data_IF_853697672790
#
_entry.id   IF_853697672790
#
_cell.length_a   1.000
_cell.length_b   1.000
_cell.length_c   1.000
_cell.angle_alpha   90.00
_cell.angle_beta   90.00
_cell.angle_gamma   90.00
#
_symmetry.space_group_name_H-M   'P 1'
#
loop_
_entity.id
_entity.type
_entity.pdbx_description
1 polymer ?
#
# COMPACT_ATOMS: atom_id res chain seq x y z
N UNK A 1 5.76 -30.78 9.39
CA UNK A 1 5.81 -29.88 9.83
C UNK A 1 5.08 -29.43 11.72
N UNK A 2 5.74 -29.23 12.38
CA UNK A 2 5.07 -29.76 13.65
C UNK A 2 4.28 -28.00 14.09
N UNK A 3 3.59 -28.33 15.36
CA UNK A 3 2.80 -26.84 15.40
C UNK A 3 4.13 -25.90 16.70
N UNK A 4 5.06 -26.24 17.14
CA UNK A 4 5.76 -25.62 17.75
C UNK A 4 6.94 -24.92 16.23
N UNK A 5 7.21 -25.77 15.56
CA UNK A 5 7.58 -25.60 14.33
C UNK A 5 7.36 -24.22 13.16
N UNK A 6 6.11 -24.12 13.16
CA UNK A 6 5.40 -23.32 12.50
C UNK A 6 5.27 -21.98 13.14
N UNK A 7 4.77 -22.12 14.85
CA UNK A 7 4.95 -20.98 15.76
C UNK A 7 6.46 -20.57 15.63
N UNK A 8 7.46 -21.14 15.50
CA UNK A 8 8.78 -20.52 15.86
C UNK A 8 9.10 -19.61 14.37
N UNK A 9 9.26 -20.64 13.25
CA UNK A 9 9.14 -19.90 11.84
C UNK A 9 8.34 -18.81 11.39
N UNK A 10 7.10 -18.62 11.69
CA UNK A 10 6.54 -17.50 11.47
C UNK A 10 6.10 -16.63 12.12
N UNK A 11 5.71 -16.97 13.45
CA UNK A 11 5.44 -16.37 14.62
C UNK A 11 7.04 -15.34 15.21
N UNK A 12 7.64 -16.31 15.65
CA UNK A 12 8.57 -15.96 16.74
C UNK A 12 9.67 -15.49 16.37
N UNK A 13 10.23 -15.77 14.88
CA UNK A 13 10.95 -15.20 13.50
C UNK A 13 10.53 -13.51 13.45
N UNK A 14 8.90 -13.70 13.02
CA UNK A 14 8.53 -12.81 12.50
C UNK A 14 8.35 -11.15 13.61
N UNK A 15 8.16 -11.82 15.07
CA UNK A 15 8.27 -10.28 15.92
C UNK A 15 10.06 -10.41 16.43
N UNK A 16 10.30 -10.81 15.96
CA UNK A 16 12.05 -10.66 16.37
C UNK A 16 12.21 -9.67 14.99
N UNK A 17 12.06 -9.75 13.50
CA UNK A 17 11.77 -9.43 12.36
C UNK A 17 11.85 -7.77 13.25
N UNK A 18 10.37 -7.87 13.67
CA UNK A 18 9.33 -6.51 13.90
C UNK A 18 10.59 -5.66 14.82
N UNK A 19 10.89 -6.33 16.16
CA UNK A 19 11.95 -5.45 16.87
C UNK A 19 13.26 -4.93 16.42
N UNK A 20 13.49 -5.89 15.43
CA UNK A 20 14.85 -5.36 14.82
C UNK A 20 15.03 -4.26 13.43
N UNK A 21 13.63 -4.29 12.65
CA UNK A 21 12.99 -2.99 12.02
C UNK A 21 12.91 -1.68 12.87
N UNK A 22 12.23 -1.46 13.75
CA UNK A 22 11.95 -0.73 14.88
C UNK A 22 13.37 -0.10 15.46
N UNK A 23 14.48 -1.39 15.58
CA UNK A 23 16.26 -0.55 16.42
C UNK A 23 16.72 -0.34 14.97
N UNK A 24 16.67 -0.70 13.75
CA UNK A 24 17.52 -0.03 12.58
C UNK A 24 16.67 1.00 11.75
N UNK A 25 15.43 0.56 12.02
CA UNK A 25 14.85 2.02 10.78
C UNK A 25 14.29 1.77 9.67
N UNK A 26 13.01 2.48 9.31
CA UNK A 26 11.58 2.03 8.54
C UNK A 26 12.72 1.82 6.73
N UNK A 27 14.35 2.10 6.91
CA UNK A 27 14.38 1.49 5.62
C UNK A 27 14.95 0.33 5.19
N UNK A 28 14.68 -0.54 6.12
CA UNK A 28 15.07 -2.16 6.45
C UNK A 28 13.59 -2.60 6.14
N UNK A 29 12.65 -1.92 6.60
CA UNK A 29 11.13 -3.01 7.10
C UNK A 29 10.74 -3.61 5.48
N UNK A 30 10.60 -2.94 4.17
CA UNK A 30 10.24 -3.42 2.83
C UNK A 30 11.50 -5.03 2.95
N UNK A 31 12.58 -4.97 2.45
CA UNK A 31 13.53 -5.81 2.79
C UNK A 31 13.42 -6.87 3.89
N UNK A 32 13.84 -6.62 5.20
CA UNK A 32 13.22 -7.61 5.82
C UNK A 32 11.99 -8.50 6.20
N UNK A 33 10.93 -7.88 5.51
CA UNK A 33 9.66 -8.37 5.97
C UNK A 33 8.95 -9.09 4.26
N UNK A 34 10.21 -8.94 3.55
CA UNK A 34 10.46 -9.77 2.30
C UNK A 34 11.11 -11.27 2.45
N UNK A 35 11.53 -11.97 3.43
CA UNK A 35 12.65 -13.13 4.36
C UNK A 35 11.93 -14.26 3.31
N UNK A 36 10.65 -14.79 3.49
CA UNK A 36 9.93 -15.55 2.59
C UNK A 36 9.08 -15.45 1.09
N UNK A 37 9.12 -14.30 1.04
CA UNK A 37 8.27 -14.02 -0.46
C UNK A 37 8.96 -13.88 -1.53
N UNK A 38 10.47 -14.08 -1.57
CA UNK A 38 11.58 -13.93 -2.19
C UNK A 38 11.79 -12.19 -2.47
N UNK A 39 12.56 -11.77 -3.17
CA UNK A 39 13.38 -10.09 -2.83
C UNK A 39 12.05 -9.37 -3.60
N UNK A 40 11.60 -8.39 -2.48
CA UNK A 40 11.17 -7.38 -2.81
C UNK A 40 10.92 -6.58 -5.00
N UNK A 41 11.91 -7.09 -5.57
CA UNK A 41 11.68 -7.01 -7.13
C UNK A 41 11.28 -7.64 -8.09
N UNK A 42 11.01 -9.39 -7.15
CA UNK A 42 10.62 -10.53 -7.67
C UNK A 42 9.00 -10.23 -8.04
N UNK A 43 8.74 -9.07 -7.03
CA UNK A 43 6.57 -8.88 -7.21
C UNK A 43 6.83 -8.08 -8.42
N UNK A 44 7.43 -7.30 -8.92
CA UNK A 44 7.47 -6.89 -10.40
C UNK A 44 6.53 -7.31 -11.42
N UNK A 45 7.16 -8.39 -11.90
CA UNK A 45 6.33 -8.70 -12.47
C UNK A 45 4.74 -9.34 -12.49
N UNK A 46 4.61 -10.04 -11.31
CA UNK A 46 3.22 -10.13 -11.01
C UNK A 46 2.26 -9.26 -10.86
N UNK A 47 2.96 -8.46 -10.60
CA UNK A 47 1.80 -6.57 -10.39
C UNK A 47 1.86 -6.19 -11.59
N UNK A 48 3.02 -6.10 -12.54
CA UNK A 48 2.73 -5.53 -13.55
C UNK A 48 1.76 -6.30 -14.54
N UNK A 49 1.92 -7.67 -14.86
CA UNK A 49 0.91 -8.98 -14.99
C UNK A 49 -0.83 -8.64 -14.50
N UNK A 50 -0.58 -8.71 -13.00
CA UNK A 50 -1.88 -8.04 -12.50
C UNK A 50 -2.70 -6.31 -13.02
N UNK A 51 -2.16 -5.81 -13.46
CA UNK A 51 -2.50 -4.49 -13.80
C UNK A 51 -2.35 -3.40 -12.69
N UNK A 52 -1.88 -3.72 -11.62
CA UNK A 52 -1.42 -3.18 -10.25
C UNK A 52 -1.62 -1.26 -10.36
N UNK A 53 -2.90 -0.34 -9.89
CA UNK A 53 -2.45 0.87 -10.12
C UNK A 53 -3.14 1.84 -8.75
N UNK A 54 -2.99 2.76 -8.83
CA UNK A 54 -3.34 3.50 -8.05
C UNK A 54 -4.53 3.11 -7.27
N UNK A 55 -4.89 3.06 -5.98
CA UNK A 55 -6.15 2.88 -5.66
C UNK A 55 -6.83 1.28 -5.41
N UNK A 56 -6.07 0.67 -6.34
CA UNK A 56 -6.46 -1.05 -6.72
C UNK A 56 -6.53 -1.84 -5.44
N UNK A 57 -7.48 -2.16 -4.59
CA UNK A 57 -7.35 -3.21 -3.64
C UNK A 57 -6.44 -4.75 -3.66
N UNK A 58 -5.50 -4.77 -3.02
CA UNK A 58 -4.44 -5.82 -3.02
C UNK A 58 -4.94 -6.74 -1.83
N UNK A 59 -5.06 -7.84 -1.57
CA UNK A 59 -5.24 -8.76 -0.79
C UNK A 59 -4.25 -9.70 -1.04
N UNK A 60 -3.39 -9.40 0.70
CA UNK A 60 -1.98 -10.55 0.83
C UNK A 60 -2.52 -11.61 1.83
N UNK A 61 -2.29 -13.31 1.28
CA UNK A 61 -2.75 -14.19 2.49
C UNK A 61 -1.41 -14.28 2.35
N UNK A 62 -1.04 -14.66 3.76
CA UNK A 62 0.31 -15.23 4.09
C UNK A 62 1.13 -14.05 4.53
N UNK A 63 1.01 -12.68 4.61
CA UNK A 63 1.59 -11.58 4.44
C UNK A 63 2.36 -11.54 5.21
N UNK A 64 2.72 -12.63 6.56
CA UNK A 64 3.40 -12.07 7.30
C UNK A 64 3.73 -11.00 7.61
N UNK A 65 5.09 -10.52 7.85
CA UNK A 65 5.32 -8.39 7.92
C UNK A 65 5.12 -7.93 7.45
N UNK A 66 4.17 -7.89 5.95
CA UNK A 66 3.80 -7.16 5.12
C UNK A 66 5.04 -6.50 3.70
N UNK A 67 5.88 -7.23 4.04
CA UNK A 67 6.82 -6.66 2.68
C UNK A 67 6.35 -6.79 1.74
N UNK A 68 6.04 -7.53 0.91
CA UNK A 68 5.02 -7.35 -0.77
C UNK A 68 4.63 -6.50 -0.67
N UNK A 69 3.17 -6.13 0.48
CA UNK A 69 2.31 -5.53 -0.25
C UNK A 69 2.31 -4.20 0.02
N UNK A 70 3.37 -4.08 1.03
CA UNK A 70 4.03 -2.48 1.31
C UNK A 70 4.44 -2.05 0.18
N UNK A 71 6.10 -2.88 -0.29
CA UNK A 71 6.69 -2.88 -1.72
C UNK A 71 5.53 -2.42 -2.52
N UNK A 72 4.28 -2.89 -3.01
CA UNK A 72 3.85 -2.77 -3.96
C UNK A 72 2.59 -1.12 -3.51
N UNK A 73 2.50 -1.12 -2.34
CA UNK A 73 1.55 0.03 -1.84
C UNK A 73 2.55 1.18 -2.19
N UNK A 74 3.84 0.91 -2.31
CA UNK A 74 4.94 2.13 -2.47
C UNK A 74 5.06 2.55 -4.05
N UNK A 75 4.84 1.64 -4.57
CA UNK A 75 5.05 1.49 -6.32
C UNK A 75 4.42 1.65 -7.26
N UNK A 76 3.26 0.56 -6.72
CA UNK A 76 1.88 0.90 -7.55
C UNK A 76 0.56 1.91 -6.63
N UNK A 77 1.00 2.37 -5.69
CA UNK A 77 -0.10 3.07 -4.86
C UNK A 77 -1.54 2.91 -4.82
N UNK A 78 -1.27 1.33 -4.31
CA UNK A 78 -2.70 0.23 -4.27
C UNK A 78 -2.80 0.16 -2.88
N UNK A 79 -4.30 0.16 -2.41
CA UNK A 79 -4.60 0.00 -1.04
C UNK A 79 -4.42 -1.65 -0.50
N UNK A 80 -3.37 -2.25 0.51
CA UNK A 80 -3.24 -3.03 0.93
C UNK A 80 -4.35 -3.82 2.14
N UNK A 81 -5.08 -5.06 2.14
CA UNK A 81 -5.27 -5.85 3.08
C UNK A 81 -4.22 -6.95 3.28
N UNK A 82 -4.05 -7.34 4.29
CA UNK A 82 -3.25 -8.06 4.93
C UNK A 82 -4.18 -9.06 5.59
N UNK A 83 -3.95 -10.39 5.29
CA UNK A 83 -4.48 -11.63 5.89
C UNK A 83 -3.18 -12.43 6.36
N UNK A 84 -3.28 -12.92 7.69
CA UNK A 84 -1.87 -13.42 7.95
C UNK A 84 -2.23 -14.30 9.85
N UNK A 85 -2.44 -15.91 9.55
CA UNK A 85 -2.56 -16.42 11.15
C UNK A 85 -1.96 -16.12 12.13
N UNK A 86 -0.51 -16.08 12.07
CA UNK A 86 0.69 -15.92 12.71
C UNK A 86 0.12 -14.22 13.58
N UNK A 87 0.08 -14.06 15.05
CA UNK A 87 0.06 -12.84 16.02
C UNK A 87 0.86 -12.00 15.64
N UNK A 88 2.13 -12.34 15.91
CA UNK A 88 3.56 -11.59 15.90
C UNK A 88 3.58 -10.63 14.42
N UNK A 89 3.32 -11.95 13.75
CA UNK A 89 3.33 -11.43 11.96
C UNK A 89 2.50 -10.07 11.82
N UNK A 90 1.63 -9.55 11.56
CA UNK A 90 1.06 -8.36 11.32
C UNK A 90 1.44 -7.24 12.27
N UNK A 91 2.53 -6.65 11.32
CA UNK A 91 3.24 -5.32 11.50
C UNK A 91 2.66 -4.17 11.02
N UNK A 92 1.69 -3.37 11.01
CA UNK A 92 1.70 -2.42 10.05
C UNK A 92 2.46 -1.21 10.41
N UNK A 93 3.68 -2.14 9.92
CA UNK A 93 5.03 -1.13 9.06
C UNK A 93 4.06 -0.12 7.95
N UNK A 94 3.87 1.26 8.74
CA UNK A 94 3.42 2.13 8.09
C UNK A 94 3.75 2.09 6.83
N UNK A 95 3.49 2.35 5.64
CA UNK A 95 3.34 2.84 4.15
C UNK A 95 2.74 4.36 4.68
N UNK A 96 3.69 5.19 5.32
CA UNK A 96 3.39 6.84 5.50
C UNK A 96 3.25 7.16 4.21
N UNK A 97 2.35 6.95 4.16
CA UNK A 97 1.14 7.91 3.00
C UNK A 97 -0.17 7.43 2.67
N UNK A 98 -1.12 6.42 3.44
CA UNK A 98 -2.17 6.04 3.62
C UNK A 98 -2.74 7.82 4.60
N UNK A 99 -2.30 8.61 3.72
CA UNK A 99 -3.28 9.86 4.11
C UNK A 99 -4.14 9.69 3.31
N UNK A 100 -5.85 9.06 4.02
CA UNK A 100 -6.75 9.64 3.39
C UNK A 100 -6.90 11.23 3.02
N UNK A 101 -6.86 10.81 1.50
CA UNK A 101 -7.56 12.00 0.88
C UNK A 101 -8.30 13.07 1.61
N UNK A 102 -8.82 13.89 2.20
CA UNK A 102 -9.85 14.30 2.13
C UNK A 102 -11.09 14.69 1.48
N UNK A 103 -10.77 14.85 0.14
CA UNK A 103 -11.67 14.68 -1.61
C UNK A 103 -11.71 13.26 -1.09
N UNK A 104 -12.66 12.82 -0.48
CA UNK A 104 -14.48 12.31 -0.61
C UNK A 104 -15.34 12.95 0.34
N UNK A 105 -15.82 13.83 0.02
CA UNK A 105 -17.38 14.40 0.35
C UNK A 105 -17.98 13.33 -0.05
N UNK A 106 -19.12 12.71 0.65
CA UNK A 106 -20.25 11.36 0.09
C UNK A 106 -21.02 12.14 -0.90
N UNK A 107 -21.12 11.56 -1.82
CA UNK A 107 -22.73 11.96 -2.73
C UNK A 107 -23.81 12.87 -2.34
N UNK A 108 -23.96 13.96 -1.56
CA UNK A 108 -24.82 14.37 -0.48
C UNK A 108 -25.36 15.78 -1.20
N UNK A 109 -25.88 16.35 -2.21
CA UNK A 109 -26.57 17.16 -2.15
C UNK A 109 -25.98 18.58 -1.71
N UNK A 110 -25.48 19.60 -2.59
CA UNK A 110 -25.85 21.17 -2.66
C UNK A 110 -25.84 21.06 -4.14
N UNK A 111 -26.67 21.45 -5.02
CA UNK A 111 -27.05 22.29 -6.03
C UNK A 111 -26.49 23.28 -6.46
N UNK A 112 -24.97 23.37 -7.47
CA UNK A 112 -24.56 23.92 -7.92
C UNK A 112 -25.01 24.88 -9.01
N UNK A 113 -26.24 25.99 -9.24
CA UNK A 113 -26.09 26.56 -10.13
C UNK A 113 -25.39 26.69 -10.98
N UNK A 114 -24.99 26.52 -12.35
CA UNK A 114 -23.73 27.09 -13.20
C UNK A 114 -24.68 28.49 -13.69
N UNK A 115 -23.48 29.05 -12.99
CA UNK A 115 -23.85 30.62 -13.51
C UNK A 115 -22.78 30.83 -14.60
N UNK A 116 -23.33 31.05 -15.47
CA UNK A 116 -22.52 31.04 -16.94
C UNK A 116 -21.74 32.69 -16.60
N UNK A 117 -20.17 31.96 -17.13
CA UNK A 117 -19.33 33.21 -17.39
C UNK A 117 -18.87 32.82 -19.07
N UNK A 118 -19.03 34.20 -19.94
CA UNK A 118 -18.91 33.16 -21.37
C UNK A 118 -17.47 33.77 -21.53
N UNK A 119 -16.85 32.67 -22.23
CA UNK A 119 -15.37 32.77 -22.78
C UNK A 119 -14.41 31.94 -23.09
N UNK A 120 -14.21 30.34 -22.69
CA UNK A 120 -13.39 29.48 -22.48
C UNK A 120 -13.86 28.70 -23.41
N UNK A 121 -13.29 28.24 -24.91
CA UNK A 121 -13.07 27.49 -26.07
C UNK A 121 -13.02 25.87 -25.50
N UNK A 122 -13.85 24.58 -25.72
CA UNK A 122 -13.56 23.08 -24.97
C UNK A 122 -12.23 22.66 -26.05
N UNK A 123 -11.03 22.20 -24.91
CA UNK A 123 -9.99 21.78 -26.00
C UNK A 123 -8.81 21.13 -24.66
N UNK A 124 -8.90 21.49 -24.01
CA UNK A 124 -7.87 21.61 -22.76
C UNK A 124 -8.01 20.16 -22.19
N UNK A 125 -6.28 19.00 -22.40
CA UNK A 125 -6.02 18.16 -21.77
C UNK A 125 -6.05 17.71 -20.55
N UNK A 126 -6.16 16.89 -19.77
CA UNK A 126 -6.63 16.47 -18.23
C UNK A 126 -5.33 16.62 -17.68
N UNK A 127 -4.34 17.21 -18.07
CA UNK A 127 -3.16 17.59 -17.47
C UNK A 127 -2.47 18.78 -17.74
N UNK A 128 -3.27 19.62 -18.37
CA UNK A 128 -2.30 20.86 -18.41
C UNK A 128 -2.13 21.82 -16.98
N UNK A 129 -1.32 22.41 -16.59
CA UNK A 129 -1.22 22.59 -15.63
C UNK A 129 -1.24 23.93 -14.71
N UNK A 130 -1.97 24.23 -13.74
CA UNK A 130 -2.90 25.17 -13.28
C UNK A 130 -1.74 25.79 -13.25
N UNK A 131 -2.07 27.07 -13.67
CA UNK A 131 -0.54 28.51 -13.53
C UNK A 131 -1.71 29.49 -12.37
N UNK A 132 -0.91 29.54 -10.95
CA UNK A 132 -1.73 30.81 -10.46
C UNK A 132 -1.15 31.87 -10.99
N UNK A 133 -1.88 32.98 -10.59
CA UNK A 133 -1.88 34.31 -10.89
C UNK A 133 -0.78 34.61 -9.90
#
# INVERSE_FOLDING_TARGET
>A
MTASAMVAEFDDVAGWTADAVERLGDRYAIPAACRGSANPAAWAWPAEACELRPGSVLLDVGAGVGGPVAWAAERFGVRPILLEPMPAAPTPWRPARARASPACSPPGRSRCSWSTRPGVRPGGHPNDPCVED
#
